data_IF_894687724670
#
_entry.id   IF_894687724670
#
_cell.length_a   1.000
_cell.length_b   1.000
_cell.length_c   1.000
_cell.angle_alpha   90.00
_cell.angle_beta   90.00
_cell.angle_gamma   90.00
#
_symmetry.space_group_name_H-M   'P 1'
#
loop_
_entity.id
_entity.type
_entity.pdbx_description
1 polymer ?
#
# COMPACT_ATOMS: atom_id res chain seq x y z
N UNK A 1 -7.33 72.67 58.65
CA UNK A 1 -5.85 71.72 58.11
C UNK A 1 -6.44 70.38 57.60
N UNK A 2 -7.20 69.13 58.11
CA UNK A 2 -7.21 68.07 57.40
C UNK A 2 -8.27 67.77 56.67
N UNK A 3 -8.97 68.49 56.30
CA UNK A 3 -9.93 67.96 55.63
C UNK A 3 -9.93 68.08 54.01
N UNK A 4 -8.65 69.24 53.64
CA UNK A 4 -8.62 68.88 52.01
C UNK A 4 -7.50 68.06 51.96
N UNK A 5 -6.43 67.82 53.11
CA UNK A 5 -5.13 66.17 52.84
C UNK A 5 -6.60 65.04 52.61
N UNK A 6 -7.34 65.02 52.96
CA UNK A 6 -7.85 63.55 53.25
C UNK A 6 -8.42 63.67 51.87
N UNK A 7 -9.22 64.67 51.23
CA UNK A 7 -10.09 64.44 50.09
C UNK A 7 -9.27 64.63 48.76
N UNK A 8 -8.05 64.81 48.84
CA UNK A 8 -6.81 64.86 47.91
C UNK A 8 -6.43 63.73 47.57
N UNK A 9 -6.38 62.48 48.90
CA UNK A 9 -6.06 61.26 49.36
C UNK A 9 -7.05 60.42 48.57
N UNK A 10 -7.83 61.07 49.04
CA UNK A 10 -9.21 59.74 48.35
C UNK A 10 -9.56 60.09 46.56
N UNK A 11 -9.22 61.35 46.47
CA UNK A 11 -9.56 61.61 44.45
C UNK A 11 -7.75 61.01 44.37
N UNK A 12 -7.13 60.71 44.44
CA UNK A 12 -5.97 60.46 44.19
C UNK A 12 -5.82 58.44 44.04
N UNK A 13 -5.92 58.00 45.01
CA UNK A 13 -6.85 56.65 45.16
C UNK A 13 -7.48 56.45 43.98
N UNK A 14 -8.80 56.93 43.84
CA UNK A 14 -9.88 56.94 42.84
C UNK A 14 -8.93 56.52 41.51
N UNK A 15 -8.50 57.71 41.13
CA UNK A 15 -7.62 57.85 39.79
C UNK A 15 -6.67 56.65 39.51
N UNK A 16 -5.88 56.17 40.87
CA UNK A 16 -5.07 54.82 40.56
C UNK A 16 -5.96 53.44 40.01
N UNK A 17 -7.18 53.33 41.15
CA UNK A 17 -7.86 52.42 40.78
C UNK A 17 -8.88 52.37 39.38
N UNK A 18 -8.89 53.25 38.79
CA UNK A 18 -9.65 53.43 37.87
C UNK A 18 -8.69 53.03 36.36
N UNK A 19 -7.39 53.61 36.89
CA UNK A 19 -6.34 53.66 35.96
C UNK A 19 -5.96 51.50 36.08
N UNK A 20 -5.79 50.69 37.47
CA UNK A 20 -5.71 49.89 37.42
C UNK A 20 -6.59 48.85 36.68
N UNK A 21 -8.01 49.00 37.05
CA UNK A 21 -9.24 48.86 36.32
C UNK A 21 -8.81 48.78 34.82
N UNK A 22 -8.60 49.98 33.67
CA UNK A 22 -8.35 49.99 32.95
C UNK A 22 -7.21 49.38 31.89
N UNK A 23 -6.11 48.70 32.87
CA UNK A 23 -5.02 48.18 32.29
C UNK A 23 -5.47 46.71 32.22
N UNK A 24 -6.43 46.71 33.48
CA UNK A 24 -6.59 45.02 33.53
C UNK A 24 -7.92 44.59 32.72
N UNK A 25 -8.81 45.32 32.27
CA UNK A 25 -9.56 45.40 31.39
C UNK A 25 -8.75 45.32 29.71
N UNK A 26 -7.85 45.93 28.83
CA UNK A 26 -7.47 45.83 27.78
C UNK A 26 -6.41 44.45 28.25
N UNK A 27 -5.63 44.11 29.53
CA UNK A 27 -4.99 43.01 29.61
C UNK A 27 -5.69 42.07 28.81
N UNK A 28 -7.10 41.57 30.16
CA UNK A 28 -8.26 40.49 29.52
C UNK A 28 -9.01 40.70 28.26
N UNK A 29 -8.88 41.75 27.44
CA UNK A 29 -9.28 41.68 25.75
C UNK A 29 -8.47 41.68 25.33
N UNK A 30 -6.69 41.85 25.55
CA UNK A 30 -5.04 40.83 24.50
C UNK A 30 -5.46 39.35 24.85
N UNK A 31 -5.77 39.14 25.97
CA UNK A 31 -5.33 37.35 26.34
C UNK A 31 -6.38 36.77 25.96
N UNK A 32 -7.97 37.13 25.68
CA UNK A 32 -9.03 36.74 24.96
C UNK A 32 -8.49 36.68 23.83
N UNK A 33 -8.06 37.95 23.02
CA UNK A 33 -7.94 37.89 21.32
C UNK A 33 -6.74 36.79 20.89
N UNK A 34 -5.56 36.90 22.58
CA UNK A 34 -4.37 35.91 21.71
C UNK A 34 -5.32 34.43 22.09
N UNK A 35 -5.82 34.06 22.89
CA UNK A 35 -6.14 32.86 22.85
C UNK A 35 -7.53 32.15 22.09
N UNK A 36 -8.15 33.82 21.26
CA UNK A 36 -8.59 32.78 20.25
C UNK A 36 -8.15 32.85 19.64
N UNK A 37 -6.86 33.60 19.02
CA UNK A 37 -6.19 32.94 17.85
C UNK A 37 -5.36 31.84 18.01
N UNK A 38 -5.02 31.17 19.35
CA UNK A 38 -4.49 30.32 19.09
C UNK A 38 -5.13 28.77 19.28
N UNK A 39 -6.85 28.90 19.40
CA UNK A 39 -7.93 28.11 19.07
C UNK A 39 -7.60 28.00 17.52
N UNK A 40 -7.77 29.00 17.33
CA UNK A 40 -7.80 29.30 15.31
C UNK A 40 -6.47 28.85 14.60
N UNK A 41 -5.11 28.77 15.19
CA UNK A 41 -4.38 28.02 15.03
C UNK A 41 -4.05 26.81 15.24
N UNK A 42 -4.53 26.33 16.71
CA UNK A 42 -5.10 24.79 16.55
C UNK A 42 -5.97 24.03 15.81
N UNK A 43 -7.02 24.86 14.91
CA UNK A 43 -7.75 24.52 14.20
C UNK A 43 -7.26 24.29 13.00
N UNK A 44 -6.53 24.75 12.46
CA UNK A 44 -5.12 24.58 10.68
C UNK A 44 -4.06 23.11 11.56
N UNK A 45 -4.35 23.30 12.49
CA UNK A 45 -3.27 21.68 12.57
C UNK A 45 -4.17 20.13 12.43
N UNK A 46 -5.05 20.34 11.93
CA UNK A 46 -5.97 19.12 12.16
C UNK A 46 -5.93 19.21 10.76
N UNK A 47 -5.47 17.47 10.03
CA UNK A 47 -5.72 17.01 8.91
C UNK A 47 -4.36 17.31 7.64
N UNK A 48 -3.14 16.98 8.33
CA UNK A 48 -2.57 16.40 6.94
C UNK A 48 -2.47 14.67 7.59
N UNK A 49 -3.55 14.87 6.77
CA UNK A 49 -4.30 13.22 6.52
C UNK A 49 -2.89 12.54 6.26
N UNK A 50 -2.25 11.17 6.73
CA UNK A 50 -1.31 10.79 6.30
C UNK A 50 -1.90 9.52 5.08
N UNK A 51 -2.14 10.09 4.06
CA UNK A 51 -2.55 9.16 2.93
C UNK A 51 -1.32 8.15 2.32
N UNK A 52 -1.00 6.73 3.73
CA UNK A 52 -0.04 6.18 4.08
C UNK A 52 -0.28 5.44 3.48
N UNK A 53 -1.53 4.62 2.87
CA UNK A 53 -1.94 3.27 2.16
C UNK A 53 -2.28 3.65 0.97
N UNK A 54 -2.20 2.51 -0.35
CA UNK A 54 -2.61 2.53 -1.73
C UNK A 54 -4.15 2.24 -0.87
N UNK A 55 -4.79 1.84 -0.05
CA UNK A 55 -6.11 1.35 0.42
C UNK A 55 -7.35 2.65 1.06
N UNK A 56 -6.74 3.92 0.88
CA UNK A 56 -7.41 5.07 1.54
C UNK A 56 -7.46 5.59 0.01
N UNK A 57 -9.05 5.75 -0.56
CA UNK A 57 -9.44 6.82 -1.21
C UNK A 57 -8.93 8.42 -1.10
N UNK A 58 -8.38 9.18 -1.33
CA UNK A 58 -8.37 10.61 -1.13
C UNK A 58 -9.88 11.06 -1.02
N UNK A 59 -9.84 11.97 0.38
CA UNK A 59 -11.12 12.37 0.62
C UNK A 59 -11.97 13.55 -0.60
N UNK A 60 -11.28 13.31 -1.55
CA UNK A 60 -11.88 15.16 -1.91
C UNK A 60 -12.47 14.50 -2.82
N UNK A 61 -13.09 13.24 -3.66
CA UNK A 61 -14.13 13.09 -3.97
C UNK A 61 -14.97 11.84 -3.97
N UNK A 62 -16.23 12.21 -3.81
CA UNK A 62 -17.16 11.32 -3.46
C UNK A 62 -17.40 10.12 -4.91
N UNK A 63 -16.05 9.46 -5.41
CA UNK A 63 -16.49 8.57 -6.24
C UNK A 63 -17.20 7.22 -5.94
N UNK A 64 -18.16 6.77 -6.62
CA UNK A 64 -18.99 5.28 -5.88
C UNK A 64 -17.50 3.87 -5.89
N UNK A 65 -18.39 3.65 -4.98
CA UNK A 65 -17.17 2.73 -4.28
C UNK A 65 -17.42 1.70 -5.51
N UNK A 66 -15.78 0.79 -5.60
CA UNK A 66 -15.43 -0.12 -6.60
C UNK A 66 -14.43 -0.63 -6.60
N UNK A 67 -13.84 -1.83 -7.27
CA UNK A 67 -12.78 -2.23 -7.78
C UNK A 67 -12.34 -2.75 -9.02
N UNK A 68 -10.99 -1.78 -9.36
CA UNK A 68 -10.46 -2.39 -10.46
C UNK A 68 -9.33 -3.41 -10.34
N UNK A 69 -9.39 -4.29 -11.46
CA UNK A 69 -8.77 -5.66 -11.18
C UNK A 69 -8.30 -5.31 -12.58
N UNK A 70 -6.80 -5.48 -12.52
CA UNK A 70 -5.52 -5.01 -13.25
C UNK A 70 -5.53 -6.58 -13.80
N UNK A 71 -5.59 -6.85 -15.18
CA UNK A 71 -4.92 -8.17 -15.71
C UNK A 71 -4.14 -7.84 -16.70
N UNK A 72 -2.94 -8.86 -16.50
CA UNK A 72 -1.70 -8.41 -17.03
C UNK A 72 -1.21 -8.71 -18.71
N UNK A 73 -2.89 -9.76 -18.70
CA UNK A 73 -2.59 -10.22 -19.98
C UNK A 73 -1.34 -11.33 -20.20
N UNK A 74 -0.53 -11.42 -21.84
CA UNK A 74 0.66 -12.28 -21.75
C UNK A 74 0.99 -12.02 -23.28
N UNK A 75 2.17 -11.12 -22.71
CA UNK A 75 3.47 -10.67 -23.74
C UNK A 75 3.69 -11.49 -24.62
N UNK A 76 4.20 -12.99 -23.83
CA UNK A 76 4.88 -14.16 -25.24
C UNK A 76 3.48 -14.67 -25.73
N UNK A 77 2.01 -14.61 -25.54
CA UNK A 77 1.22 -14.83 -26.50
C UNK A 77 0.64 -13.68 -27.15
N UNK A 78 1.24 -12.58 -26.97
CA UNK A 78 1.03 -11.04 -27.59
C UNK A 78 -0.69 -10.72 -27.27
N UNK A 79 -0.84 -10.95 -26.09
CA UNK A 79 -2.61 -10.63 -25.37
C UNK A 79 -1.92 -9.29 -24.50
N UNK A 80 -2.11 -7.90 -25.10
CA UNK A 80 -2.69 -6.81 -24.19
C UNK A 80 -3.02 -7.03 -22.56
N UNK A 81 -2.26 -6.33 -22.21
CA UNK A 81 -3.25 -6.36 -20.91
C UNK A 81 -4.81 -5.14 -20.85
N UNK A 82 -5.86 -5.35 -19.67
CA UNK A 82 -6.74 -4.58 -19.34
C UNK A 82 -6.78 -4.72 -18.44
N UNK A 83 -8.03 -4.15 -17.93
CA UNK A 83 -8.64 -3.78 -16.52
C UNK A 83 -10.48 -4.26 -16.54
N UNK A 84 -10.38 -4.75 -15.92
CA UNK A 84 -12.36 -5.07 -15.02
C UNK A 84 -12.78 -4.13 -14.00
N UNK A 85 -13.43 -3.78 -13.77
CA UNK A 85 -14.74 -3.01 -13.14
C UNK A 85 -15.44 -4.00 -12.19
N UNK A 86 -15.24 -4.32 -10.81
CA UNK A 86 -16.58 -4.47 -10.04
C UNK A 86 -17.25 -3.08 -9.23
N UNK A 87 -18.31 -2.86 -9.82
CA UNK A 87 -18.77 -1.58 -8.91
C UNK A 87 -19.81 -2.30 -7.77
N UNK A 88 -19.54 -1.74 -7.01
CA UNK A 88 -20.81 -2.18 -5.08
C UNK A 88 -21.54 -1.94 -5.15
N UNK A 89 -21.87 -0.70 -6.35
CA UNK A 89 -23.53 -0.41 -5.99
C UNK A 89 -24.39 -1.10 -6.67
N UNK A 90 -24.00 -1.27 -7.85
CA UNK A 90 -24.89 -2.03 -8.61
C UNK A 90 -24.55 -3.33 -8.93
N UNK A 91 -23.41 -4.05 -8.03
CA UNK A 91 -23.15 -5.38 -8.12
C UNK A 91 -22.76 -6.11 -9.64
N UNK A 92 -22.37 -5.20 -10.56
CA UNK A 92 -22.05 -5.67 -11.49
C UNK A 92 -20.50 -5.44 -11.83
N UNK A 93 -19.79 -6.42 -12.19
CA UNK A 93 -18.20 -6.70 -13.18
C UNK A 93 -18.55 -6.73 -14.41
N UNK A 94 -17.59 -5.42 -15.04
CA UNK A 94 -17.56 -4.90 -16.63
C UNK A 94 -15.86 -5.63 -16.83
N UNK A 95 -15.45 -6.28 -17.95
CA UNK A 95 -14.35 -6.57 -19.01
C UNK A 95 -14.17 -5.27 -19.32
N UNK A 96 -12.59 -5.24 -20.04
CA UNK A 96 -12.10 -4.35 -20.78
C UNK A 96 -12.30 -3.12 -20.89
N UNK A 97 -12.83 -2.64 -19.63
CA UNK A 97 -13.59 -1.44 -19.59
C UNK A 97 -12.72 -0.42 -20.37
N UNK A 98 -11.35 -0.13 -19.99
CA UNK A 98 -10.38 1.30 -20.71
C UNK A 98 -10.61 1.17 -22.52
N UNK A 99 -10.86 -0.35 -22.76
CA UNK A 99 -11.05 -0.27 -24.18
C UNK A 99 -12.01 -0.39 -25.17
N UNK A 100 -13.37 -0.53 -24.07
CA UNK A 100 -14.62 0.09 -24.36
C UNK A 100 -14.84 1.31 -24.43
N UNK A 101 -14.08 2.09 -23.22
CA UNK A 101 -14.34 3.19 -23.38
C UNK A 101 -13.25 4.28 -24.02
N UNK A 102 -12.30 3.90 -24.45
CA UNK A 102 -11.34 4.44 -25.20
C UNK A 102 -10.97 4.07 -26.46
N UNK A 103 -11.62 2.88 -27.13
CA UNK A 103 -11.67 2.90 -28.27
C UNK A 103 -10.02 2.33 -28.86
N UNK A 104 -9.47 2.19 -27.53
CA UNK A 104 -8.22 1.17 -28.02
C UNK A 104 -7.80 0.72 -26.81
N UNK A 105 -6.69 -0.63 -26.77
CA UNK A 105 -5.85 -1.00 -26.01
C UNK A 105 -5.30 -0.63 -24.83
N UNK A 106 -5.72 -0.76 -23.52
CA UNK A 106 -4.95 -0.29 -21.95
C UNK A 106 -3.24 -0.06 -23.01
N UNK A 107 -2.32 -1.75 -22.59
CA UNK A 107 -1.17 -1.14 -23.02
C UNK A 107 -0.56 -3.22 -22.38
N UNK A 108 0.69 -3.54 -22.71
CA UNK A 108 1.21 -4.53 -22.51
C UNK A 108 1.38 -4.18 -21.03
N UNK A 109 1.31 -5.42 -19.97
CA UNK A 109 1.68 -6.00 -19.10
C UNK A 109 1.56 -5.31 -17.68
N UNK A 110 0.20 -4.69 -17.07
CA UNK A 110 -0.15 -3.83 -16.25
C UNK A 110 0.26 -4.50 -14.87
N UNK A 111 0.94 -3.63 -14.22
CA UNK A 111 1.78 -4.24 -12.90
C UNK A 111 1.12 -4.31 -11.30
N UNK A 112 0.81 -2.55 -11.12
CA UNK A 112 0.18 -2.03 -10.41
C UNK A 112 -0.43 -0.61 -10.92
N UNK A 113 -1.59 -0.33 -9.65
CA UNK A 113 -2.51 0.84 -9.59
C UNK A 113 -2.32 1.17 -8.79
N UNK A 114 -2.89 2.98 -8.70
CA UNK A 114 -3.63 3.22 -7.34
C UNK A 114 -4.63 4.92 -7.77
N UNK A 115 -5.37 4.30 -7.19
CA UNK A 115 -6.70 5.58 -7.22
C UNK A 115 -6.15 6.87 -6.42
N UNK A 116 -5.71 7.88 -6.54
CA UNK A 116 -5.46 9.16 -6.10
C UNK A 116 -6.34 10.24 -7.02
N UNK A 117 -6.93 10.90 -5.88
CA UNK A 117 -7.68 12.05 -6.19
C UNK A 117 -8.97 11.66 -6.90
N UNK A 118 -9.22 12.38 -8.24
CA UNK A 118 -9.96 11.45 -9.38
C UNK A 118 -9.11 10.80 -9.82
N UNK A 119 -8.38 10.56 -10.27
CA UNK A 119 -7.57 9.70 -11.24
C UNK A 119 -6.98 8.18 -10.39
N UNK A 120 -7.02 7.21 -11.60
CA UNK A 120 -6.46 5.97 -11.48
C UNK A 120 -4.98 5.98 -12.44
N UNK A 121 -3.34 5.60 -11.71
CA UNK A 121 -2.60 5.35 -12.06
C UNK A 121 -2.37 4.28 -12.65
N UNK A 122 -2.11 3.32 -13.49
CA UNK A 122 -1.96 1.94 -13.99
C UNK A 122 -0.23 1.94 -14.26
N UNK A 123 0.86 1.12 -13.71
CA UNK A 123 1.92 0.76 -14.16
C UNK A 123 1.88 -0.03 -15.63
N UNK A 124 2.52 0.18 -16.97
CA UNK A 124 2.22 -1.14 -17.68
C UNK A 124 4.16 -1.06 -17.73
N UNK A 125 4.51 -1.82 -17.28
CA UNK A 125 5.52 -2.58 -17.80
C UNK A 125 6.20 -2.51 -19.00
N UNK A 126 5.57 -3.69 -19.88
CA UNK A 126 5.90 -3.90 -21.23
C UNK A 126 5.62 -2.72 -22.07
N UNK A 127 4.72 -1.91 -21.89
CA UNK A 127 4.31 -0.53 -22.75
C UNK A 127 5.59 0.80 -22.14
N UNK A 128 5.95 0.29 -21.54
CA UNK A 128 7.00 1.11 -20.31
C UNK A 128 6.11 2.88 -20.30
N UNK A 129 5.66 2.77 -19.63
CA UNK A 129 4.34 3.93 -19.37
C UNK A 129 3.72 3.64 -17.70
N UNK A 130 3.17 4.85 -17.82
CA UNK A 130 2.00 5.18 -16.81
C UNK A 130 0.59 5.39 -17.47
N UNK A 131 -0.36 5.10 -17.34
CA UNK A 131 -1.48 5.37 -17.58
C UNK A 131 -2.03 6.21 -16.84
N UNK A 132 -2.54 7.47 -16.98
CA UNK A 132 -3.87 8.13 -16.09
C UNK A 132 -4.86 8.24 -16.72
N UNK A 133 -6.04 7.56 -15.54
CA UNK A 133 -7.34 7.77 -16.18
C UNK A 133 -7.72 7.94 -15.32
N UNK A 134 -9.08 8.95 -16.04
CA UNK A 134 -10.32 9.23 -14.92
C UNK A 134 -10.89 7.96 -14.43
N UNK A 135 -11.19 8.01 -12.82
CA UNK A 135 -11.40 7.36 -12.06
C UNK A 135 -12.84 6.96 -12.06
N UNK A 136 -13.77 7.95 -12.55
CA UNK A 136 -15.25 7.66 -12.74
C UNK A 136 -15.67 7.57 -13.84
N UNK A 137 -15.19 8.42 -15.06
CA UNK A 137 -15.73 8.16 -16.48
C UNK A 137 -14.69 6.86 -17.18
N UNK A 138 -13.46 6.87 -16.78
CA UNK A 138 -12.79 5.65 -17.59
C UNK A 138 -12.10 6.13 -18.52
N UNK A 139 -12.05 7.38 -18.56
CA UNK A 139 -11.14 8.31 -20.07
C UNK A 139 -9.49 8.42 -19.74
N UNK A 140 -8.91 8.03 -20.80
CA UNK A 140 -7.85 8.38 -20.67
C UNK A 140 -7.38 9.48 -20.46
N UNK A 141 -6.97 10.05 -19.41
CA UNK A 141 -5.94 11.81 -19.35
C UNK A 141 -4.96 11.92 -19.87
N UNK A 142 -4.19 11.33 -19.41
CA UNK A 142 -2.68 10.84 -20.24
C UNK A 142 -2.10 9.59 -20.31
N UNK A 143 -0.95 9.61 -21.18
CA UNK A 143 0.12 8.40 -21.08
C UNK A 143 1.68 9.13 -20.56
N UNK A 144 2.26 9.00 -19.75
CA UNK A 144 3.39 8.99 -18.94
C UNK A 144 4.46 8.48 -19.52
N UNK A 145 4.92 8.29 -19.98
CA UNK A 145 6.19 7.54 -20.54
C UNK A 145 7.66 7.30 -19.17
N UNK A 146 7.52 5.82 -19.08
CA UNK A 146 8.57 5.71 -17.55
C UNK A 146 9.10 4.57 -17.87
N UNK A 147 10.22 4.02 -17.74
CA UNK A 147 11.26 2.79 -18.12
C UNK A 147 10.63 1.46 -17.53
N UNK A 148 10.27 0.25 -17.67
CA UNK A 148 9.73 -0.54 -16.99
C UNK A 148 9.55 -0.42 -15.84
N UNK A 149 8.17 0.40 -15.77
CA UNK A 149 7.19 0.42 -14.23
C UNK A 149 6.60 -0.49 -13.46
N UNK A 150 6.55 -0.70 -12.65
CA UNK A 150 6.31 -1.71 -11.47
C UNK A 150 5.25 -1.20 -10.30
N UNK A 151 5.72 -1.45 -9.40
CA UNK A 151 4.39 -0.61 -8.08
C UNK A 151 4.68 0.88 -8.57
N UNK A 152 3.70 1.33 -7.82
CA UNK A 152 2.73 2.89 -7.41
C UNK A 152 2.11 2.93 -6.33
N UNK A 153 3.11 4.16 -6.16
CA UNK A 153 2.31 4.67 -4.78
C UNK A 153 1.99 6.51 -4.69
N UNK A 154 0.88 6.82 -3.35
CA UNK A 154 0.68 8.08 -3.27
C UNK A 154 1.34 8.44 -2.64
N UNK A 155 1.04 10.12 -2.58
CA UNK A 155 1.87 10.84 -1.07
C UNK A 155 1.49 12.57 -1.72
N UNK A 156 1.66 13.19 -1.21
CA UNK A 156 1.78 14.74 -0.90
C UNK A 156 1.50 15.14 -2.01
N UNK A 157 -0.32 14.59 -3.22
CA UNK A 157 0.40 15.57 -4.53
C UNK A 157 0.75 14.55 -5.63
N UNK A 158 2.13 13.49 -5.07
CA UNK A 158 2.55 13.20 -6.09
C UNK A 158 2.53 11.51 -6.44
N UNK A 159 2.56 10.74 -7.25
CA UNK A 159 2.66 9.69 -7.77
C UNK A 159 4.48 9.20 -7.84
N UNK A 160 4.61 8.38 -7.00
CA UNK A 160 5.72 7.58 -6.72
C UNK A 160 6.01 6.02 -7.27
N UNK A 161 6.43 5.73 -8.87
CA UNK A 161 6.65 4.74 -9.54
C UNK A 161 8.12 4.10 -8.93
N UNK A 162 7.95 2.90 -8.91
CA UNK A 162 8.89 1.89 -9.04
C UNK A 162 9.78 1.88 -10.19
N UNK A 163 10.68 1.49 -10.96
CA UNK A 163 11.18 1.32 -12.50
C UNK A 163 12.02 0.11 -11.86
N UNK A 164 11.83 -1.06 -12.99
CA UNK A 164 12.90 -1.87 -12.60
C UNK A 164 14.88 -1.71 -12.96
N UNK A 165 14.95 -0.99 -13.97
CA UNK A 165 15.57 -0.02 -13.99
C UNK A 165 16.67 0.57 -12.95
N UNK A 166 16.17 0.42 -11.30
CA UNK A 166 16.64 0.86 -10.12
C UNK A 166 16.58 2.36 -10.00
N UNK A 167 15.55 2.34 -10.13
CA UNK A 167 14.96 4.05 -9.67
C UNK A 167 13.96 4.17 -9.61
N UNK A 168 13.15 5.22 -8.62
CA UNK A 168 11.97 5.72 -8.31
C UNK A 168 11.69 6.82 -8.94
N UNK A 169 10.79 7.48 -9.51
CA UNK A 169 10.22 8.15 -10.69
C UNK A 169 9.01 8.82 -9.97
N UNK A 170 9.47 10.51 -9.47
CA UNK A 170 8.56 10.95 -8.71
C UNK A 170 7.62 12.08 -10.12
N UNK A 171 6.50 11.94 -9.77
CA UNK A 171 5.01 12.37 -10.72
C UNK A 171 4.52 13.14 -10.33
N UNK A 172 4.30 14.57 -10.55
CA UNK A 172 3.02 15.71 -9.91
C UNK A 172 1.40 15.25 -10.81
N UNK A 173 0.92 15.42 -9.66
CA UNK A 173 -0.82 15.06 -10.07
C UNK A 173 -1.59 15.94 -10.34
N UNK A 174 -0.82 17.17 -10.84
CA UNK A 174 -1.93 18.22 -11.08
C UNK A 174 -0.95 18.61 -12.48
N UNK A 175 0.42 18.82 -12.95
CA UNK A 175 0.85 18.69 -14.61
C UNK A 175 0.85 17.73 -14.76
N UNK A 176 0.57 15.93 -13.86
CA UNK A 176 1.15 14.77 -14.80
C UNK A 176 2.54 14.89 -15.24
N UNK A 177 3.64 15.29 -14.86
CA UNK A 177 5.07 15.02 -15.41
C UNK A 177 5.70 14.90 -14.62
N UNK A 178 6.90 14.07 -15.04
CA UNK A 178 8.10 13.64 -14.16
C UNK A 178 8.50 14.83 -13.41
N UNK A 179 8.82 14.56 -12.42
CA UNK A 179 9.45 16.06 -12.10
C UNK A 179 10.82 16.05 -11.73
N UNK A 180 11.12 14.13 -10.48
CA UNK A 180 12.41 13.84 -10.17
C UNK A 180 12.31 12.74 -10.29
N UNK A 181 13.84 11.77 -10.00
CA UNK A 181 14.20 10.23 -9.88
C UNK A 181 15.66 10.27 -9.37
N UNK A 182 15.22 9.17 -7.78
CA UNK A 182 16.41 8.61 -7.31
C UNK A 182 16.36 6.99 -7.42
N UNK A 183 18.28 7.18 -7.14
CA UNK A 183 17.98 6.18 -7.33
C UNK A 183 18.37 4.68 -6.45
N UNK A 184 18.14 3.68 -6.93
CA UNK A 184 17.61 2.26 -5.75
C UNK A 184 18.35 1.34 -6.03
N UNK A 185 18.36 0.00 -5.23
CA UNK A 185 18.33 -1.27 -5.62
C UNK A 185 17.47 -1.48 -6.91
N UNK A 186 18.41 -2.90 -7.46
CA UNK A 186 18.21 -3.42 -8.54
C UNK A 186 16.64 -4.20 -8.29
N UNK A 187 16.06 -4.09 -9.53
CA UNK A 187 14.72 -4.55 -9.75
C UNK A 187 13.67 -4.00 -8.53
N UNK A 188 13.58 -3.05 -8.22
CA UNK A 188 12.50 -2.34 -7.37
C UNK A 188 10.99 -2.84 -8.15
N UNK A 189 10.07 -3.18 -6.96
CA UNK A 189 9.11 -4.19 -7.47
C UNK A 189 8.18 -2.97 -6.51
N UNK A 190 8.13 -2.97 -5.20
CA UNK A 190 7.22 -2.61 -4.81
C UNK A 190 7.18 -1.18 -3.70
N UNK A 191 6.05 -0.27 -3.38
CA UNK A 191 6.06 1.01 -2.99
C UNK A 191 5.35 0.84 -1.78
N UNK A 192 5.57 1.50 -0.20
CA UNK A 192 4.89 1.31 0.68
C UNK A 192 5.28 3.09 1.47
N UNK A 193 4.24 4.08 1.74
CA UNK A 193 4.60 5.30 2.30
C UNK A 193 4.05 4.75 4.06
N UNK A 194 5.21 4.79 4.50
CA UNK A 194 5.10 5.29 5.88
C UNK A 194 5.79 6.48 6.91
N UNK A 195 5.30 7.16 7.42
CA UNK A 195 5.52 8.44 8.17
C UNK A 195 6.00 9.16 6.94
N UNK A 196 5.80 9.77 6.05
CA UNK A 196 6.70 10.78 5.07
C UNK A 196 7.95 9.76 4.28
N UNK A 197 8.47 8.79 4.62
CA UNK A 197 9.31 7.89 4.61
C UNK A 197 8.80 6.64 3.30
N UNK A 198 9.12 6.67 1.75
CA UNK A 198 8.85 5.60 1.24
C UNK A 198 9.70 4.55 0.95
N UNK A 199 9.17 3.31 1.58
CA UNK A 199 9.74 1.94 1.66
C UNK A 199 9.47 1.12 0.05
N UNK A 200 10.53 0.62 -0.34
CA UNK A 200 10.70 0.03 -1.56
C UNK A 200 11.52 -1.07 -1.71
N UNK A 201 10.88 -2.03 -1.98
CA UNK A 201 11.10 -3.59 -1.80
C UNK A 201 12.36 -3.81 -3.16
N UNK A 202 13.53 -3.89 -3.01
CA UNK A 202 14.43 -4.33 -3.93
C UNK A 202 14.89 -5.81 -3.50
N UNK A 203 14.26 -6.25 -5.06
CA UNK A 203 14.13 -7.67 -4.85
C UNK A 203 15.17 -8.59 -5.59
N UNK A 204 16.07 -7.53 -6.54
CA UNK A 204 17.34 -8.28 -7.39
C UNK A 204 16.75 -9.30 -7.98
N UNK A 205 15.80 -9.61 -8.58
CA UNK A 205 15.15 -10.74 -9.12
C UNK A 205 15.50 -11.15 -10.46
N UNK A 206 16.41 -10.61 -11.24
CA UNK A 206 16.67 -11.25 -12.29
C UNK A 206 18.46 -11.88 -12.02
N UNK A 207 18.74 -11.48 -10.17
CA UNK A 207 20.16 -12.09 -10.16
C UNK A 207 19.61 -13.35 -9.05
N UNK A 208 18.54 -13.67 -9.22
CA UNK A 208 17.94 -15.24 -8.46
C UNK A 208 19.47 -16.01 -8.56
N UNK A 209 19.51 -16.63 -9.34
CA UNK A 209 20.56 -17.34 -9.86
C UNK A 209 22.03 -17.22 -9.30
N UNK A 210 22.05 -16.11 -9.04
CA UNK A 210 23.69 -15.44 -8.17
C UNK A 210 23.03 -14.79 -6.22
N UNK A 211 22.31 -15.52 -6.02
CA UNK A 211 21.67 -15.43 -4.57
C UNK A 211 21.32 -13.97 -4.54
N UNK A 212 20.48 -13.69 -5.32
CA UNK A 212 20.14 -12.32 -5.37
C UNK A 212 20.97 -10.72 -4.49
N UNK A 213 21.60 -11.06 -4.59
CA UNK A 213 22.79 -10.24 -3.44
C UNK A 213 22.77 -8.73 -2.97
N UNK A 214 22.01 -8.40 -4.26
CA UNK A 214 21.96 -6.67 -3.95
C UNK A 214 21.02 -6.55 -3.81
N UNK A 215 19.94 -7.65 -3.62
CA UNK A 215 18.47 -7.32 -2.84
C UNK A 215 17.89 -7.45 -1.40
N UNK A 216 17.55 -8.36 -0.90
CA UNK A 216 16.85 -8.53 0.24
C UNK A 216 16.90 -7.27 1.32
N UNK A 217 16.26 -6.51 0.73
CA UNK A 217 16.05 -5.29 1.79
C UNK A 217 15.30 -3.81 1.13
N UNK A 218 14.79 -3.52 1.79
CA UNK A 218 13.90 -2.28 1.85
C UNK A 218 14.59 -1.14 1.85
N UNK A 219 15.01 -0.18 0.49
CA UNK A 219 15.23 0.97 0.55
C UNK A 219 14.56 2.35 0.59
N UNK A 220 14.92 3.10 1.54
CA UNK A 220 14.08 4.34 2.40
C UNK A 220 14.44 5.54 1.68
N UNK A 221 13.15 6.15 0.97
CA UNK A 221 13.45 7.56 0.47
C UNK A 221 12.69 8.31 1.40
N UNK A 222 13.31 9.43 1.73
CA UNK A 222 12.72 10.90 2.69
C UNK A 222 11.89 11.48 1.47
N UNK A 223 10.32 11.63 1.21
CA UNK A 223 9.28 12.21 0.67
C UNK A 223 9.87 14.10 0.80
N UNK A 224 10.42 14.61 1.37
CA UNK A 224 10.18 16.01 1.56
C UNK A 224 11.23 16.48 1.04
N UNK A 225 12.75 15.36 0.93
CA UNK A 225 13.79 15.85 0.06
C UNK A 225 13.90 14.71 -1.03
N UNK A 226 12.85 14.14 -1.24
CA UNK A 226 13.22 13.07 -2.46
C UNK A 226 14.56 12.62 -2.66
N UNK A 227 15.09 11.73 -1.72
CA UNK A 227 16.21 11.47 -1.82
C UNK A 227 16.20 10.13 -0.76
N UNK A 228 17.41 8.98 -1.35
CA UNK A 228 17.80 7.99 -0.32
C UNK A 228 18.43 8.18 0.93
N UNK A 229 17.38 7.32 1.98
CA UNK A 229 18.46 8.21 3.54
C UNK A 229 18.63 6.86 3.92
N UNK A 230 18.60 5.37 3.49
CA UNK A 230 18.86 4.72 4.38
C UNK A 230 18.30 2.96 3.86
N UNK A 231 18.47 1.91 4.00
CA UNK A 231 17.59 0.90 3.75
C UNK A 231 17.07 0.15 5.45
N UNK A 232 16.58 -0.90 5.15
CA UNK A 232 15.89 -2.12 5.73
C UNK A 232 16.50 -3.50 5.70
N UNK A 233 17.63 -4.14 5.96
CA UNK A 233 18.11 -5.65 5.69
C UNK A 233 16.69 -6.47 5.97
N UNK A 234 16.13 -6.92 5.00
CA UNK A 234 15.30 -7.97 6.00
C UNK A 234 16.13 -9.14 6.22
N UNK A 235 16.51 -9.30 7.60
CA UNK A 235 17.57 -10.80 7.89
C UNK A 235 17.06 -11.10 9.22
N UNK A 236 16.56 -11.88 9.98
CA UNK A 236 16.50 -12.00 11.16
C UNK A 236 17.18 -13.68 11.96
N UNK A 237 17.62 -13.27 13.05
CA UNK A 237 18.52 -14.54 13.85
C UNK A 237 17.55 -14.95 14.71
N UNK A 238 17.52 -15.69 14.71
CA UNK A 238 16.68 -16.82 15.55
C UNK A 238 17.43 -18.04 16.35
N UNK A 239 16.92 -17.98 17.60
CA UNK A 239 17.78 -19.32 18.36
C UNK A 239 17.09 -20.88 18.62
N UNK A 240 17.27 -21.75 17.76
CA UNK A 240 16.74 -22.72 17.61
C UNK A 240 16.99 -23.93 18.50
N UNK A 241 15.80 -24.77 19.18
CA UNK A 241 16.79 -26.11 19.94
C UNK A 241 16.68 -26.61 19.20
N UNK A 242 17.87 -27.83 19.27
CA UNK A 242 18.03 -28.88 18.18
C UNK A 242 17.50 -30.26 18.90
N UNK A 243 17.17 -30.94 18.25
CA UNK A 243 15.74 -32.23 18.45
C UNK A 243 16.49 -33.05 19.45
N UNK A 244 17.80 -32.94 20.00
CA UNK A 244 18.35 -33.39 21.45
C UNK A 244 17.89 -33.07 22.56
N UNK A 245 17.39 -31.46 22.49
CA UNK A 245 16.52 -30.75 23.27
C UNK A 245 17.96 -29.95 24.33
N UNK A 246 18.87 -30.22 23.78
CA UNK A 246 19.87 -29.73 24.50
C UNK A 246 20.70 -28.86 23.93
N UNK A 247 20.89 -28.66 22.71
CA UNK A 247 21.91 -28.02 21.56
C UNK A 247 21.44 -26.87 21.08
N UNK A 248 21.91 -25.26 21.52
CA UNK A 248 20.78 -24.21 20.68
C UNK A 248 21.61 -23.79 19.11
N UNK A 249 21.34 -23.80 18.60
CA UNK A 249 21.86 -23.37 17.08
C UNK A 249 21.36 -21.64 16.72
N UNK A 250 22.18 -21.15 16.61
CA UNK A 250 21.50 -19.40 15.77
C UNK A 250 21.30 -19.78 14.63
N UNK A 251 20.38 -19.78 13.71
CA UNK A 251 19.88 -19.93 12.21
C UNK A 251 19.96 -18.17 11.93
N UNK A 252 20.26 -18.18 10.75
CA UNK A 252 20.30 -16.56 10.45
C UNK A 252 19.21 -16.71 9.07
N UNK A 253 18.37 -16.46 8.98
CA UNK A 253 17.17 -16.28 7.53
C UNK A 253 17.71 -15.20 7.00
N UNK A 254 17.45 -14.95 5.76
CA UNK A 254 16.84 -13.54 4.66
C UNK A 254 15.89 -13.94 3.86
N UNK A 255 15.48 -12.47 4.00
CA UNK A 255 14.04 -12.28 3.42
C UNK A 255 14.67 -11.81 1.45
N UNK A 256 14.43 -13.29 1.05
CA UNK A 256 15.07 -13.43 -0.55
C UNK A 256 14.19 -12.87 -1.38
N UNK A 257 14.16 -11.96 -2.52
CA UNK A 257 13.57 -11.27 -3.40
C UNK A 257 11.76 -10.53 -2.78
N UNK A 258 12.12 -9.99 -2.33
CA UNK A 258 10.84 -8.95 -1.51
C UNK A 258 10.13 -8.84 -3.06
N UNK A 259 8.84 -8.63 -2.87
CA UNK A 259 8.50 -8.42 -3.86
C UNK A 259 6.80 -7.26 -3.58
N UNK A 260 6.05 -7.76 -2.40
CA UNK A 260 4.75 -7.05 -2.25
C UNK A 260 4.79 -6.59 -0.61
N UNK A 261 4.33 -5.46 0.01
CA UNK A 261 3.78 -5.02 0.82
C UNK A 261 2.85 -5.15 1.35
N UNK A 262 2.22 -5.01 2.54
CA UNK A 262 1.31 -4.19 3.34
C UNK A 262 1.58 -3.72 4.64
N UNK A 263 0.65 -2.84 4.98
CA UNK A 263 0.45 -2.66 6.35
C UNK A 263 -0.58 -2.58 7.04
N UNK A 264 -0.34 -2.72 8.37
CA UNK A 264 -1.23 -2.70 9.65
C UNK A 264 -1.26 -1.48 9.94
N UNK A 265 -2.46 -1.29 10.91
CA UNK A 265 -3.12 0.51 11.73
C UNK A 265 -1.80 0.64 12.57
N UNK A 266 -1.46 -0.14 13.38
CA UNK A 266 -0.04 0.09 13.67
C UNK A 266 1.18 0.73 13.35
N UNK A 267 1.00 0.56 12.02
CA UNK A 267 2.63 1.40 11.18
C UNK A 267 3.10 -0.30 10.94
N UNK A 268 3.12 -1.62 11.36
CA UNK A 268 3.92 -2.39 10.84
C UNK A 268 3.82 -2.98 9.47
N UNK A 269 4.48 -3.08 8.51
CA UNK A 269 5.05 -3.08 7.16
C UNK A 269 5.28 -5.11 6.94
N UNK A 270 4.69 -5.59 6.48
CA UNK A 270 4.64 -7.17 5.75
C UNK A 270 5.05 -7.22 4.78
N UNK A 271 5.99 -7.92 4.53
CA UNK A 271 7.00 -7.87 2.86
C UNK A 271 6.87 -9.44 2.60
N UNK A 272 6.00 -9.51 1.24
CA UNK A 272 6.56 -10.67 1.20
C UNK A 272 7.66 -11.10 0.23
N UNK A 273 8.31 -11.85 0.61
CA UNK A 273 9.63 -12.16 -0.20
C UNK A 273 8.86 -13.93 -0.55
N UNK A 274 9.25 -14.02 -2.29
CA UNK A 274 8.94 -14.85 -2.84
C UNK A 274 10.51 -16.17 -2.85
N UNK A 275 11.35 -15.52 -1.79
CA UNK A 275 12.80 -16.68 -1.99
C UNK A 275 13.11 -17.29 -3.40
N UNK A 276 13.72 -18.24 -3.36
CA UNK A 276 14.35 -18.42 -4.86
C UNK A 276 13.62 -18.75 -6.14
N UNK A 277 12.23 -19.58 -5.68
CA UNK A 277 11.38 -20.39 -6.41
C UNK A 277 11.94 -21.83 -6.43
N UNK A 278 13.33 -22.16 -5.60
CA UNK A 278 13.40 -23.20 -5.69
C UNK A 278 13.98 -24.12 -4.18
N UNK A 279 14.66 -23.18 -2.98
CA UNK A 279 15.49 -23.79 -2.26
C UNK A 279 14.57 -23.16 -1.14
N UNK A 280 14.65 -21.96 -0.94
CA UNK A 280 14.48 -20.72 -0.24
C UNK A 280 12.56 -20.52 -0.31
N UNK A 281 11.82 -20.99 0.50
CA UNK A 281 10.31 -20.65 0.10
C UNK A 281 9.99 -18.97 0.38
N UNK A 282 8.96 -19.15 -0.12
CA UNK A 282 8.08 -17.84 0.22
C UNK A 282 7.96 -17.34 1.94
N UNK A 283 8.62 -16.89 2.29
CA UNK A 283 7.75 -15.94 3.58
C UNK A 283 7.54 -14.90 3.63
N UNK A 284 6.35 -14.07 4.71
CA UNK A 284 6.28 -12.79 5.03
C UNK A 284 6.97 -12.69 6.34
N UNK A 285 7.41 -11.36 6.08
CA UNK A 285 8.70 -10.83 6.84
C UNK A 285 7.87 -9.50 7.72
N UNK A 286 8.40 -9.22 8.93
CA UNK A 286 7.23 -7.78 9.46
C UNK A 286 8.88 -6.80 10.00
N UNK A 287 8.45 -5.96 9.63
CA UNK A 287 9.07 -4.80 10.15
C UNK A 287 8.32 -3.45 11.03
N UNK A 288 8.88 -3.66 11.99
CA UNK A 288 7.83 -2.83 12.97
C UNK A 288 8.43 -1.30 12.54
N UNK A 289 7.71 -0.85 13.52
CA UNK A 289 8.30 0.99 13.82
C UNK A 289 9.01 1.51 14.11
N UNK A 290 9.67 0.28 14.88
CA UNK A 290 11.56 0.41 15.38
C UNK A 290 12.11 0.31 14.53
N UNK A 291 11.75 -0.37 13.34
CA UNK A 291 12.45 -1.21 11.94
C UNK A 291 13.33 -2.39 12.34
N UNK A 292 12.81 -2.64 13.35
CA UNK A 292 13.36 -3.95 13.87
C UNK A 292 12.57 -5.62 12.75
N UNK A 293 13.53 -6.52 12.14
CA UNK A 293 13.10 -7.54 11.36
C UNK A 293 12.70 -8.55 11.82
N UNK A 294 11.42 -9.27 11.59
CA UNK A 294 11.71 -10.59 12.04
C UNK A 294 10.77 -11.61 10.95
N UNK A 295 10.98 -12.77 10.91
CA UNK A 295 10.22 -13.92 10.44
C UNK A 295 8.63 -13.70 10.88
N UNK A 296 7.48 -13.54 10.21
CA UNK A 296 6.90 -13.30 10.67
C UNK A 296 5.56 -14.66 10.10
N UNK A 297 5.50 -14.81 9.09
CA UNK A 297 4.42 -16.42 8.68
C UNK A 297 5.52 -17.02 7.29
N UNK A 298 5.18 -18.32 7.14
CA UNK A 298 5.46 -18.90 5.61
C UNK A 298 3.81 -18.37 4.56
N UNK A 299 4.33 -17.91 3.64
CA UNK A 299 3.55 -17.61 2.60
C UNK A 299 4.12 -16.45 1.45
N UNK A 300 3.26 -16.94 0.09
CA UNK A 300 3.80 -15.94 -0.99
C UNK A 300 2.56 -14.91 -1.29
N UNK A 301 1.03 -14.36 -0.44
CA UNK A 301 0.44 -13.48 -0.78
C UNK A 301 0.14 -12.92 0.58
N UNK A 302 -0.03 -11.72 1.04
CA UNK A 302 -0.09 -11.42 2.18
C UNK A 302 -1.25 -10.03 2.33
N UNK A 303 -2.56 -9.62 2.87
CA UNK A 303 -2.66 -8.14 2.68
C UNK A 303 -3.61 -8.41 4.73
N UNK A 304 -3.39 -7.02 4.93
CA UNK A 304 -3.55 -6.44 5.75
C UNK A 304 -5.02 -5.72 6.05
N UNK A 305 -5.27 -5.39 7.25
CA UNK A 305 -6.38 -5.21 7.49
C UNK A 305 -6.78 -5.10 9.17
N UNK A 306 -6.33 -3.72 9.40
CA UNK A 306 -6.49 -3.77 11.18
C UNK A 306 -5.21 -4.04 11.32
N UNK A 307 -5.72 -5.07 12.56
CA UNK A 307 -4.78 -5.58 13.36
C UNK A 307 -4.68 -7.28 13.20
N UNK A 308 -5.63 -7.89 11.82
CA UNK A 308 -5.33 -8.77 10.92
C UNK A 308 -4.40 -8.71 9.60
N UNK A 309 -3.23 -10.11 9.87
CA UNK A 309 -2.90 -10.23 8.39
C UNK A 309 -3.30 -11.61 7.65
N UNK A 310 -4.39 -11.27 7.00
CA UNK A 310 -4.32 -13.03 5.53
C UNK A 310 -3.26 -12.75 5.13
N UNK A 311 -2.53 -14.31 4.99
CA UNK A 311 -1.63 -15.01 4.23
C UNK A 311 -2.21 -16.01 3.97
N UNK A 312 -1.71 -16.08 2.60
CA UNK A 312 -1.89 -17.36 1.59
C UNK A 312 -0.58 -18.08 1.20
N UNK A 313 -0.09 -19.75 1.71
CA UNK A 313 0.49 -20.24 0.89
C UNK A 313 0.30 -20.95 -0.17
N UNK A 314 0.67 -20.67 -1.26
CA UNK A 314 0.29 -21.54 -2.40
C UNK A 314 1.26 -22.23 -3.07
N UNK A 315 1.60 -23.40 -2.84
CA UNK A 315 2.62 -24.67 -3.74
C UNK A 315 1.57 -25.35 -4.99
N UNK A 316 2.75 -24.45 -5.96
CA UNK A 316 2.24 -25.41 -7.77
C UNK A 316 3.43 -26.74 -7.51
N UNK A 317 2.20 -27.93 -7.76
CA UNK A 317 3.22 -29.61 -8.28
C UNK A 317 3.16 -28.84 -9.42
N UNK A 318 4.84 -28.29 -9.96
CA UNK A 318 5.18 -28.34 -11.84
C UNK A 318 4.81 -29.95 -12.45
N UNK A 319 4.34 -30.81 -11.61
CA UNK A 319 4.23 -32.18 -12.41
C UNK A 319 2.95 -32.33 -12.98
N UNK A 320 2.10 -31.84 -12.04
CA UNK A 320 0.29 -32.23 -12.30
C UNK A 320 -0.41 -30.75 -12.28
N UNK A 321 0.66 -30.06 -12.13
CA UNK A 321 -0.58 -28.67 -12.21
C UNK A 321 -1.19 -27.94 -11.39
N UNK A 322 -1.21 -29.21 -10.10
CA UNK A 322 -1.79 -29.11 -9.03
C UNK A 322 -1.76 -28.06 -8.10
N UNK A 323 -2.59 -27.29 -7.65
CA UNK A 323 -2.11 -26.01 -6.43
C UNK A 323 -2.86 -26.68 -5.17
N UNK A 324 -2.02 -26.20 -4.03
CA UNK A 324 -2.48 -26.50 -2.45
C UNK A 324 -1.91 -25.07 -2.32
N UNK A 325 -3.65 -24.87 -1.56
CA UNK A 325 -3.82 -23.24 -0.89
C UNK A 325 -4.60 -23.49 0.43
N UNK A 326 -3.30 -23.13 1.21
CA UNK A 326 -3.24 -22.81 2.94
C UNK A 326 -3.81 -21.22 3.05
N UNK A 327 -4.60 -20.61 3.46
CA UNK A 327 -4.91 -19.26 4.13
C UNK A 327 -5.32 -19.02 5.71
N UNK A 328 -4.25 -18.64 6.26
CA UNK A 328 -4.64 -18.34 7.49
C UNK A 328 -5.11 -16.76 8.04
N UNK A 329 -5.58 -16.76 8.85
CA UNK A 329 -5.68 -14.91 9.20
C UNK A 329 -4.89 -14.93 10.70
N UNK A 330 -3.70 -14.28 10.78
CA UNK A 330 -2.50 -13.60 11.87
C UNK A 330 -3.39 -12.64 12.59
N UNK A 331 -3.05 -12.58 13.80
CA UNK A 331 -3.22 -11.18 14.53
C UNK A 331 -1.42 -10.12 14.36
N UNK A 332 -1.66 -9.21 13.47
CA UNK A 332 -0.38 -8.57 13.68
C UNK A 332 0.49 -8.21 14.95
N UNK A 333 0.39 -8.16 15.85
CA UNK A 333 1.15 -7.88 16.96
C UNK A 333 2.04 -9.01 17.37
N UNK A 334 1.41 -10.26 17.41
CA UNK A 334 1.87 -11.68 17.84
C UNK A 334 2.10 -12.37 17.28
N UNK A 335 1.94 -12.34 15.87
CA UNK A 335 1.73 -13.37 14.99
C UNK A 335 0.80 -14.90 15.02
N UNK A 336 0.30 -14.75 16.83
CA UNK A 336 -1.03 -15.86 17.03
C UNK A 336 -2.22 -15.71 15.91
N UNK A 337 -2.16 -17.01 15.46
CA UNK A 337 -3.59 -17.08 14.34
C UNK A 337 -5.28 -17.36 14.89
N UNK A 338 -5.61 -16.25 14.18
CA UNK A 338 -6.74 -16.23 14.70
C UNK A 338 -8.14 -16.58 13.92
N UNK A 339 -7.74 -17.46 12.68
CA UNK A 339 -8.31 -18.31 12.13
C UNK A 339 -7.91 -19.12 11.35
N UNK A 340 -7.59 -20.10 11.69
CA UNK A 340 -6.90 -21.62 10.85
C UNK A 340 -8.17 -21.55 9.55
N UNK A 341 -7.64 -22.16 8.37
CA UNK A 341 -7.71 -22.27 7.08
C UNK A 341 -8.97 -21.45 6.59
N UNK A 342 -8.72 -20.47 6.61
CA UNK A 342 -9.90 -19.45 6.03
C UNK A 342 -10.17 -19.65 4.63
N UNK A 343 -11.67 -19.52 4.41
CA UNK A 343 -12.25 -19.58 2.89
C UNK A 343 -12.48 -21.30 2.95
N UNK A 344 -11.98 -22.11 3.42
CA UNK A 344 -11.74 -23.68 3.34
C UNK A 344 -12.67 -24.31 2.28
N UNK A 345 -14.19 -23.88 2.62
CA UNK A 345 -14.68 -24.68 1.55
C UNK A 345 -14.92 -23.89 0.28
N UNK A 346 -14.03 -22.92 -0.52
CA UNK A 346 -14.06 -21.94 -1.83
C UNK A 346 -12.92 -21.39 -1.55
N UNK A 347 -11.69 -22.03 -1.96
CA UNK A 347 -10.62 -21.78 -2.15
C UNK A 347 -10.02 -21.16 -3.60
N UNK A 348 -9.62 -19.98 -3.92
CA UNK A 348 -9.29 -20.12 -5.14
C UNK A 348 -8.34 -20.90 -5.57
N UNK A 349 -8.34 -21.01 -6.73
CA UNK A 349 -7.69 -22.31 -7.75
C UNK A 349 -5.98 -22.02 -7.64
N UNK A 350 -5.83 -20.88 -8.13
CA UNK A 350 -4.53 -20.47 -8.55
C UNK A 350 -4.50 -19.05 -7.99
N UNK A 351 -4.07 -18.82 -6.56
CA UNK A 351 -4.38 -17.17 -6.11
C UNK A 351 -2.88 -16.33 -6.84
N UNK A 352 -3.47 -15.33 -7.27
CA UNK A 352 -2.17 -14.03 -7.77
C UNK A 352 -2.07 -13.16 -6.68
N UNK A 353 -2.96 -12.44 -6.35
CA UNK A 353 -3.07 -11.39 -5.61
C UNK A 353 -4.63 -11.29 -4.57
N UNK A 354 -3.56 -10.58 -3.44
CA UNK A 354 -5.10 -10.15 -3.03
C UNK A 354 -5.41 -8.55 -1.99
N UNK A 355 -6.11 -8.28 -1.49
CA UNK A 355 -6.39 -7.19 -1.06
C UNK A 355 -7.62 -7.24 -0.52
N UNK A 356 -7.22 -6.10 0.76
CA UNK A 356 -8.91 -6.18 1.71
C UNK A 356 -9.30 -5.08 1.93
N UNK A 357 -10.51 -4.92 1.36
CA UNK A 357 -11.12 -3.77 1.39
C UNK A 357 -11.47 -2.92 2.86
N UNK A 358 -11.14 -1.51 3.02
CA UNK A 358 -10.56 -0.53 4.11
C UNK A 358 -11.46 -0.85 5.03
N UNK A 359 -12.90 -0.67 4.72
CA UNK A 359 -13.81 -0.15 5.54
C UNK A 359 -14.66 -1.31 5.81
N UNK A 360 -15.12 -2.27 4.93
CA UNK A 360 -15.55 -3.50 5.07
C UNK A 360 -15.20 -4.85 5.79
N UNK A 361 -13.78 -4.50 5.65
CA UNK A 361 -13.12 -5.56 5.65
C UNK A 361 -13.03 -7.14 5.04
N UNK A 362 -14.05 -6.75 3.42
CA UNK A 362 -14.39 -8.10 2.68
C UNK A 362 -12.84 -8.22 1.93
N UNK A 363 -12.71 -9.39 1.80
CA UNK A 363 -11.51 -9.53 1.15
C UNK A 363 -11.74 -9.96 -0.62
N UNK A 364 -10.75 -9.84 -1.20
CA UNK A 364 -10.52 -10.03 -2.26
C UNK A 364 -9.61 -10.56 -2.83
N UNK A 365 -9.50 -11.89 -3.40
CA UNK A 365 -8.19 -12.36 -4.38
C UNK A 365 -8.47 -12.59 -6.06
N UNK A 366 -7.69 -12.00 -6.46
CA UNK A 366 -7.62 -12.59 -7.88
C UNK A 366 -6.87 -14.25 -8.11
N UNK A 367 -7.51 -15.27 -9.46
CA UNK A 367 -6.83 -16.19 -9.53
C UNK A 367 -6.51 -16.60 -11.03
N UNK A 368 -5.98 -17.20 -11.42
CA UNK A 368 -6.23 -18.23 -13.02
C UNK A 368 -7.27 -19.07 -12.30
N UNK A 369 -7.70 -19.08 -14.12
CA UNK A 369 -9.03 -19.83 -14.00
C UNK A 369 -8.96 -21.53 -14.03
N UNK A 370 -7.25 -21.52 -14.88
CA UNK A 370 -7.29 -22.96 -15.28
C UNK A 370 -6.09 -23.56 -14.71
N UNK A 371 -6.01 -24.51 -14.15
CA UNK A 371 -4.75 -25.53 -13.74
C UNK A 371 -3.97 -26.10 -14.70
N UNK A 372 -4.48 -25.98 -16.06
CA UNK A 372 -3.77 -26.71 -17.20
C UNK A 372 -2.44 -25.87 -17.68
N UNK A 373 -1.53 -26.51 -17.52
CA UNK A 373 0.24 -25.95 -17.22
C UNK A 373 -0.15 -24.90 -18.88
N UNK A 374 -0.15 -25.48 -20.06
CA UNK A 374 -0.31 -24.68 -21.40
C UNK A 374 -1.69 -23.76 -21.17
N UNK A 375 -3.07 -23.59 -20.64
CA UNK A 375 -3.83 -22.68 -21.39
C UNK A 375 -4.04 -21.68 -19.67
N UNK A 376 -3.36 -21.67 -18.62
CA UNK A 376 -3.77 -21.00 -17.30
C UNK A 376 -2.74 -19.75 -17.30
N UNK A 377 -2.16 -19.82 -18.90
CA UNK A 377 -1.52 -18.11 -18.81
C UNK A 377 -2.65 -17.12 -19.69
N UNK A 378 -3.64 -17.77 -20.38
CA UNK A 378 -3.62 -17.45 -21.22
C UNK A 378 -5.25 -17.34 -21.66
N UNK A 379 -5.70 -17.45 -20.52
CA UNK A 379 -7.22 -17.71 -19.65
C UNK A 379 -7.90 -16.88 -19.25
N UNK A 380 -8.80 -16.32 -19.16
CA UNK A 380 -9.86 -15.57 -18.43
C UNK A 380 -9.40 -16.32 -16.71
N UNK A 381 -9.13 -15.39 -15.74
CA UNK A 381 -9.07 -15.43 -14.34
C UNK A 381 -10.50 -15.31 -13.48
N UNK A 382 -9.99 -15.65 -12.52
CA UNK A 382 -10.95 -15.04 -11.23
C UNK A 382 -11.01 -13.93 -10.09
N UNK A 383 -12.06 -13.32 -9.86
CA UNK A 383 -12.04 -12.28 -8.71
C UNK A 383 -12.87 -13.29 -8.10
N UNK A 384 -12.87 -13.44 -6.33
CA UNK A 384 -13.31 -14.02 -5.60
C UNK A 384 -13.55 -13.22 -4.59
N UNK A 385 -14.89 -13.00 -3.98
CA UNK A 385 -14.65 -11.87 -2.79
C UNK A 385 -15.50 -12.78 -2.07
N UNK A 386 -14.61 -12.33 -0.64
CA UNK A 386 -15.19 -13.18 0.63
C UNK A 386 -15.58 -12.24 1.71
N UNK A 387 -16.13 -12.21 2.43
CA UNK A 387 -16.78 -11.91 3.83
C UNK A 387 -14.85 -11.65 4.55
N UNK A 388 -15.59 -11.22 5.77
CA UNK A 388 -14.22 -11.14 6.68
C UNK A 388 -14.17 -11.93 7.60
N UNK A 389 -15.20 -13.24 7.57
CA UNK A 389 -15.31 -14.41 7.68
C UNK A 389 -14.94 -15.83 7.16
N UNK A 390 -14.65 -15.44 5.77
CA UNK A 390 -14.13 -16.59 4.83
C UNK A 390 -15.15 -16.96 4.17
N UNK A 391 -16.57 -16.12 4.29
CA UNK A 391 -18.03 -16.97 3.30
C UNK A 391 -17.38 -16.23 1.89
N UNK A 392 -17.67 -17.24 1.09
CA UNK A 392 -17.68 -16.84 -0.50
C UNK A 392 -19.34 -16.17 -0.52
N UNK A 393 -18.75 -14.83 -1.47
CA UNK A 393 -19.86 -13.56 -1.51
C UNK A 393 -20.76 -13.71 -3.22
N UNK A 394 -18.93 -13.82 -3.91
CA UNK A 394 -18.93 -13.73 -4.97
C UNK A 394 -17.49 -14.43 -5.89
N UNK A 395 -17.73 -15.17 -7.42
CA UNK A 395 -16.57 -15.20 -7.72
C UNK A 395 -17.00 -15.06 -9.73
N UNK A 396 -16.57 -13.69 -9.86
CA UNK A 396 -16.52 -13.49 -11.00
C UNK A 396 -15.55 -13.67 -12.01
N UNK A 397 -15.78 -14.07 -13.26
CA UNK A 397 -14.61 -14.20 -14.75
C UNK A 397 -14.10 -12.31 -14.58
N UNK A 398 -12.77 -12.49 -14.82
CA UNK A 398 -12.23 -11.11 -15.13
C UNK A 398 -11.20 -11.53 -16.22
N UNK A 399 -10.40 -10.86 -16.31
CA UNK A 399 -8.96 -10.63 -17.56
C UNK A 399 -8.30 -11.97 -17.43
N UNK A 400 -6.80 -12.05 -18.16
CA UNK A 400 -5.61 -13.30 -18.23
C UNK A 400 -5.13 -12.48 -17.30
N UNK A 401 -4.53 -13.29 -16.57
CA UNK A 401 -3.76 -12.67 -14.99
C UNK A 401 -3.86 -11.68 -14.80
N UNK A 402 -5.46 -11.61 -13.92
CA UNK A 402 -5.42 -10.84 -12.72
C UNK A 402 -4.51 -10.50 -11.59
N UNK A 403 -3.96 -9.52 -12.09
CA UNK A 403 -2.52 -9.41 -10.91
C UNK A 403 -2.90 -8.38 -9.88
N UNK A 404 -3.20 -7.25 -10.16
CA UNK A 404 -3.56 -6.33 -8.79
C UNK A 404 -5.07 -5.98 -8.54
N UNK A 405 -5.26 -5.46 -7.25
CA UNK A 405 -6.85 -5.39 -7.23
C UNK A 405 -6.46 -3.87 -6.73
N UNK A 406 -7.41 -2.79 -7.11
CA UNK A 406 -7.25 -1.57 -6.82
C UNK A 406 -8.31 -0.73 -6.33
N UNK A 407 -8.79 -0.43 -5.41
CA UNK A 407 -9.94 0.34 -4.74
C UNK A 407 -10.09 1.56 -5.00
N UNK A 408 -11.39 2.09 -5.59
CA UNK A 408 -11.69 3.09 -5.99
C UNK A 408 -12.16 3.99 -5.36
#
# INVERSE_FOLDING_TARGET
LDDEAEKTIVVKSNHYLSHIILINNILMKQIKFFATLLVAALSFASCIDDETSRLTPSPATALGEGVFILNQGNQYAKIDGSYSFFDWETNVLSNSVFSTVNGRLLGAGPQDGVVYGSKLYVTLHGSNAVQVIDAKTNKLLRTISTPQPQGVAAYGGHIYVANNTGRVTKIDTLDLQPKQQVEVGPNPVDLMVRNGVLYVSISDGYNLKNGAVNGKRLDKIDLARFRKVGEVKLQATETATLDNGLTQTTITSEGVNPTQMTMDEDGNLFVVCMGDYVQIPAKVWKVDNEEKVSVFAKGNLAAAHRHSLYVINSTTNWKTGEVDVQWDVLETRTGKVLVEKFAQKNLPLDPIAMNVHPRTGRVLVTSRGLLDAKAKYTSPGYLYTYTSKGDLLNRSTVGIEPYAVVFR
#
